data_IF_444968412635
#
_entry.id   IF_444968412635
#
_cell.length_a   1.000
_cell.length_b   1.000
_cell.length_c   1.000
_cell.angle_alpha   90.00
_cell.angle_beta   90.00
_cell.angle_gamma   90.00
#
_symmetry.space_group_name_H-M   'P 1'
#
loop_
_entity.id
_entity.type
_entity.pdbx_description
1 polymer ?
#
# COMPACT_ATOMS: atom_id res chain seq x y z
N UNK A 1 58.02 -75.54 10.62
CA UNK A 1 56.74 -76.36 12.03
C UNK A 1 55.65 -75.90 12.14
N UNK A 2 54.64 -76.55 11.67
CA UNK A 2 53.45 -76.10 12.02
C UNK A 2 52.76 -75.99 13.21
N UNK A 3 51.87 -75.29 13.22
CA UNK A 3 50.22 -75.17 14.11
C UNK A 3 49.52 -74.64 14.44
N UNK A 4 47.80 -74.78 13.70
CA UNK A 4 46.42 -74.44 14.55
C UNK A 4 46.15 -73.52 14.64
N UNK A 5 45.41 -72.44 14.51
CA UNK A 5 43.92 -72.57 14.04
C UNK A 5 43.17 -72.79 15.58
N UNK A 6 42.15 -71.91 15.95
CA UNK A 6 40.89 -71.95 15.53
C UNK A 6 40.27 -71.12 16.17
N UNK A 7 38.77 -71.12 15.67
CA UNK A 7 37.53 -70.53 16.63
C UNK A 7 37.37 -69.35 16.97
N UNK A 8 36.50 -68.37 16.96
CA UNK A 8 35.27 -68.26 15.85
C UNK A 8 34.33 -69.32 16.73
N UNK A 9 33.76 -69.30 17.57
CA UNK A 9 31.65 -69.13 18.21
C UNK A 9 31.84 -68.57 19.18
N UNK A 10 30.94 -67.98 19.11
CA UNK A 10 29.63 -67.49 19.50
C UNK A 10 29.29 -67.74 20.99
N UNK A 11 28.41 -66.78 21.58
CA UNK A 11 27.49 -67.57 22.19
C UNK A 11 27.11 -66.22 23.39
N UNK A 12 25.89 -66.12 24.04
CA UNK A 12 25.40 -65.94 24.51
C UNK A 12 25.77 -64.82 25.51
N UNK A 13 25.14 -63.39 25.75
CA UNK A 13 23.71 -63.47 26.41
C UNK A 13 24.16 -63.61 27.59
N UNK A 14 24.77 -62.85 28.89
CA UNK A 14 24.68 -63.32 30.16
C UNK A 14 25.18 -62.06 30.90
N UNK A 15 23.82 -61.25 31.52
CA UNK A 15 24.42 -60.85 32.36
C UNK A 15 24.12 -58.64 31.89
N UNK A 16 23.23 -58.52 31.80
CA UNK A 16 22.40 -57.78 32.57
C UNK A 16 23.08 -57.75 33.94
N UNK A 17 22.69 -56.42 35.04
CA UNK A 17 22.93 -55.91 36.00
C UNK A 17 24.32 -54.97 36.21
N UNK A 18 24.42 -53.52 36.30
CA UNK A 18 24.16 -52.66 36.69
C UNK A 18 25.17 -51.96 37.95
N UNK A 19 24.87 -51.15 38.63
CA UNK A 19 25.91 -49.75 38.28
C UNK A 19 26.88 -49.94 39.77
N UNK A 20 26.81 -49.00 40.30
CA UNK A 20 27.80 -48.27 41.29
C UNK A 20 28.82 -47.76 41.12
N UNK A 21 30.15 -47.62 41.20
CA UNK A 21 29.77 -46.29 42.23
C UNK A 21 30.61 -44.69 41.79
N UNK A 22 29.63 -43.73 42.13
CA UNK A 22 30.26 -42.66 42.30
C UNK A 22 30.63 -42.78 43.78
N UNK A 23 32.38 -42.69 43.30
CA UNK A 23 33.17 -41.67 44.72
C UNK A 23 33.09 -41.17 44.78
N UNK A 24 32.59 -40.11 45.57
CA UNK A 24 32.72 -38.87 46.33
C UNK A 24 34.11 -38.62 46.15
N UNK A 25 34.72 -36.96 45.65
CA UNK A 25 35.99 -37.14 45.99
C UNK A 25 35.62 -36.03 47.51
N UNK A 26 36.92 -36.73 48.02
CA UNK A 26 37.02 -35.69 49.48
C UNK A 26 37.01 -34.28 49.03
N UNK A 27 36.98 -33.36 49.87
CA UNK A 27 36.64 -31.74 50.01
C UNK A 27 37.94 -31.77 49.97
N UNK A 28 38.56 -30.87 48.78
CA UNK A 28 40.01 -30.23 48.92
C UNK A 28 40.03 -29.65 50.00
N UNK A 29 41.75 -29.78 50.62
CA UNK A 29 42.28 -29.06 51.84
C UNK A 29 42.59 -27.08 51.26
N UNK A 30 41.26 -26.78 52.67
CA UNK A 30 42.02 -25.23 52.55
C UNK A 30 43.05 -24.62 52.55
N UNK A 31 43.39 -24.22 50.83
CA UNK A 31 44.50 -22.87 50.58
C UNK A 31 43.72 -22.02 50.43
N UNK A 32 43.79 -20.80 51.37
CA UNK A 32 43.06 -19.80 51.11
C UNK A 32 44.01 -19.25 50.20
N UNK A 33 43.92 -19.35 48.74
CA UNK A 33 43.57 -18.51 47.59
C UNK A 33 42.86 -17.41 47.66
N UNK A 34 42.86 -16.24 48.02
CA UNK A 34 41.61 -15.25 47.37
C UNK A 34 41.73 -15.47 46.24
N UNK A 35 40.81 -16.39 45.91
CA UNK A 35 39.95 -16.46 44.61
C UNK A 35 39.37 -15.31 44.83
N UNK A 36 39.74 -14.08 44.09
CA UNK A 36 38.71 -12.56 43.61
C UNK A 36 37.61 -13.75 43.17
N UNK A 37 36.46 -13.24 43.27
CA UNK A 37 35.26 -13.32 43.05
C UNK A 37 35.22 -13.18 41.59
N UNK A 38 34.06 -14.42 41.01
CA UNK A 38 33.56 -13.48 39.49
C UNK A 38 33.27 -11.88 39.85
N UNK A 39 34.14 -10.94 39.08
CA UNK A 39 33.93 -10.24 39.08
C UNK A 39 32.32 -10.23 38.30
N UNK A 40 30.89 -9.98 38.72
CA UNK A 40 29.50 -9.52 38.22
C UNK A 40 30.26 -9.10 37.03
N UNK A 41 29.80 -9.62 35.66
CA UNK A 41 30.23 -8.99 34.32
C UNK A 41 29.37 -8.09 34.19
N UNK A 42 29.99 -6.87 34.24
CA UNK A 42 28.78 -5.72 34.08
C UNK A 42 28.37 -5.54 32.99
N UNK A 43 26.89 -6.30 32.46
CA UNK A 43 26.43 -5.68 31.30
C UNK A 43 26.60 -4.37 31.14
N UNK A 44 27.30 -3.70 30.16
CA UNK A 44 27.49 -2.27 29.75
C UNK A 44 26.38 -1.95 28.64
N UNK A 45 24.77 -2.18 28.69
CA UNK A 45 24.00 -1.77 27.67
C UNK A 45 24.00 -0.11 27.78
N UNK A 46 24.97 -0.21 26.01
CA UNK A 46 24.67 0.94 25.24
C UNK A 46 23.75 1.11 24.51
N UNK A 47 22.89 2.42 25.03
CA UNK A 47 21.80 3.19 24.36
C UNK A 47 22.04 3.48 23.52
N UNK A 48 21.67 3.83 22.31
CA UNK A 48 21.76 4.47 21.28
C UNK A 48 20.80 5.47 20.81
N UNK A 49 20.83 6.82 20.94
CA UNK A 49 20.15 7.96 21.06
C UNK A 49 20.00 8.44 19.51
N UNK A 50 18.83 8.39 19.19
CA UNK A 50 18.85 9.31 18.04
C UNK A 50 17.38 10.25 18.03
N UNK A 51 18.71 11.76 17.34
CA UNK A 51 18.55 12.58 17.43
C UNK A 51 17.73 13.41 16.24
N UNK A 52 16.52 13.81 16.05
CA UNK A 52 16.19 13.83 14.97
C UNK A 52 16.24 15.86 14.69
N UNK A 53 16.75 16.36 13.44
CA UNK A 53 16.83 17.95 13.45
C UNK A 53 15.26 18.08 13.98
N UNK A 54 14.77 19.63 13.87
CA UNK A 54 14.05 20.35 14.49
C UNK A 54 13.96 21.09 13.04
N UNK A 55 13.60 20.20 11.84
CA UNK A 55 12.86 20.75 10.36
C UNK A 55 10.97 20.37 10.81
N UNK A 56 10.70 21.69 9.82
CA UNK A 56 9.28 21.31 9.62
C UNK A 56 9.08 20.27 9.08
N UNK A 57 8.52 18.90 9.49
CA UNK A 57 8.51 18.05 8.52
C UNK A 57 7.13 18.13 7.68
N UNK A 58 7.39 18.30 6.61
CA UNK A 58 6.47 18.25 5.39
C UNK A 58 5.21 17.53 5.55
N UNK A 59 4.11 17.86 5.99
CA UNK A 59 2.66 16.87 5.87
C UNK A 59 2.74 16.02 4.97
N UNK A 60 3.31 14.33 5.19
CA UNK A 60 3.12 13.46 3.96
C UNK A 60 1.86 13.28 3.42
N UNK A 61 0.61 13.74 4.32
CA UNK A 61 -0.58 13.54 3.19
C UNK A 61 -0.56 15.05 2.64
N UNK A 62 0.01 16.01 2.64
CA UNK A 62 -0.33 17.26 1.68
C UNK A 62 -0.11 16.57 0.62
N UNK A 63 -1.74 16.77 -0.40
CA UNK A 63 -1.00 16.67 -1.73
C UNK A 63 -0.19 16.94 -2.34
N UNK A 64 0.46 16.26 -2.98
CA UNK A 64 2.49 16.71 -3.72
C UNK A 64 1.84 17.18 -5.09
N UNK A 65 0.58 17.34 -5.89
CA UNK A 65 0.37 17.42 -7.03
C UNK A 65 -1.23 18.23 -7.03
N UNK A 66 -1.33 18.83 -5.76
CA UNK A 66 -2.73 20.01 -6.02
C UNK A 66 -1.79 21.21 -7.00
N UNK A 67 -1.10 20.74 -7.82
CA UNK A 67 -1.08 21.71 -8.94
C UNK A 67 -2.11 22.87 -9.01
N UNK A 68 -1.76 23.44 -8.18
CA UNK A 68 -2.66 24.76 -8.78
C UNK A 68 -2.80 25.89 -10.29
N UNK A 69 -1.98 24.92 -11.10
CA UNK A 69 -2.13 25.14 -12.20
C UNK A 69 -3.11 24.75 -13.73
N UNK A 70 -3.89 23.86 -12.87
CA UNK A 70 -4.32 22.57 -13.56
C UNK A 70 -5.87 22.43 -14.19
N UNK A 71 -6.66 23.06 -13.57
CA UNK A 71 -8.08 22.81 -13.73
C UNK A 71 -8.69 21.68 -12.82
N UNK A 72 -10.06 21.75 -13.15
CA UNK A 72 -11.50 20.94 -12.26
C UNK A 72 -10.49 19.61 -12.43
N UNK A 73 -10.39 18.71 -11.33
CA UNK A 73 -10.03 17.40 -11.30
C UNK A 73 -11.19 16.42 -11.97
N UNK A 74 -11.53 15.29 -12.73
CA UNK A 74 -11.92 14.32 -12.87
C UNK A 74 -13.86 14.39 -12.12
N UNK A 75 -13.56 13.87 -11.16
CA UNK A 75 -14.30 13.64 -9.84
C UNK A 75 -15.20 15.18 -9.97
N UNK A 76 -14.92 16.27 -10.12
CA UNK A 76 -15.66 17.33 -9.93
C UNK A 76 -16.10 17.51 -11.02
N UNK A 77 -16.40 17.57 -12.86
CA UNK A 77 -16.30 17.06 -13.74
C UNK A 77 -17.71 16.12 -13.85
N UNK A 78 -18.78 16.85 -14.51
CA UNK A 78 -19.58 16.15 -15.00
C UNK A 78 -20.37 16.82 -16.32
N UNK A 79 -20.62 15.93 -17.31
CA UNK A 79 -20.88 15.86 -18.84
C UNK A 79 -22.54 16.47 -18.60
N UNK A 80 -22.55 17.83 -19.38
CA UNK A 80 -23.55 18.47 -19.12
C UNK A 80 -24.55 18.23 -20.43
N UNK A 81 -23.58 18.46 -21.44
CA UNK A 81 -24.67 18.20 -22.79
C UNK A 81 -23.46 17.69 -23.84
N UNK A 82 -23.85 17.16 -25.05
CA UNK A 82 -22.79 16.47 -26.09
C UNK A 82 -23.47 17.38 -27.49
N UNK A 83 -23.12 18.24 -28.31
CA UNK A 83 -23.35 18.23 -29.79
C UNK A 83 -22.62 17.40 -30.54
N UNK A 84 -23.50 16.04 -31.00
CA UNK A 84 -22.48 14.91 -31.85
C UNK A 84 -23.26 15.35 -33.02
N UNK A 85 -21.95 15.26 -33.86
CA UNK A 85 -22.07 15.28 -35.50
C UNK A 85 -21.86 14.12 -36.22
N UNK A 86 -23.11 13.40 -36.57
CA UNK A 86 -22.96 12.01 -37.24
C UNK A 86 -22.00 12.13 -38.49
N UNK A 87 -21.69 12.92 -39.27
CA UNK A 87 -20.98 12.96 -40.40
C UNK A 87 -19.52 13.20 -40.32
N UNK A 88 -19.18 14.01 -39.23
CA UNK A 88 -17.69 14.52 -38.77
C UNK A 88 -17.65 14.65 -36.98
N UNK A 89 -17.84 13.03 -36.60
CA UNK A 89 -17.74 12.76 -35.10
C UNK A 89 -16.90 13.77 -34.49
N UNK A 90 -15.52 14.15 -35.18
CA UNK A 90 -14.05 15.27 -35.33
C UNK A 90 -14.84 16.70 -34.63
N UNK A 91 -16.25 17.07 -35.24
CA UNK A 91 -16.44 18.45 -35.05
C UNK A 91 -17.55 18.55 -34.09
N UNK A 92 -17.79 17.08 -33.52
CA UNK A 92 -18.20 17.15 -32.28
C UNK A 92 -17.76 17.91 -30.63
N UNK A 93 -19.13 18.35 -30.26
CA UNK A 93 -18.13 19.11 -28.98
C UNK A 93 -18.89 18.37 -27.60
N UNK A 94 -18.62 18.38 -26.80
CA UNK A 94 -18.99 18.18 -25.43
C UNK A 94 -18.98 19.09 -24.24
N UNK A 95 -19.97 19.57 -23.61
CA UNK A 95 -19.82 20.20 -22.46
C UNK A 95 -19.53 19.93 -20.99
N UNK A 96 -18.22 20.19 -20.45
CA UNK A 96 -18.23 19.34 -18.91
C UNK A 96 -18.72 20.49 -17.86
N UNK A 97 -19.53 20.37 -17.14
CA UNK A 97 -20.03 21.14 -15.96
C UNK A 97 -18.82 21.02 -14.58
N UNK A 98 -18.38 22.05 -13.77
CA UNK A 98 -18.19 21.30 -12.12
C UNK A 98 -19.47 21.64 -11.23
N UNK A 99 -21.03 21.68 -11.85
CA UNK A 99 -21.69 21.98 -11.05
C UNK A 99 -22.10 20.97 -10.18
N UNK A 100 -22.46 20.93 -8.57
CA UNK A 100 -22.86 20.01 -7.84
C UNK A 100 -23.98 20.14 -7.51
N UNK A 101 -24.78 19.07 -7.66
CA UNK A 101 -25.71 18.87 -7.30
C UNK A 101 -25.53 18.08 -5.91
N UNK A 102 -26.67 18.74 -4.67
CA UNK A 102 -26.89 18.16 -3.73
C UNK A 102 -28.46 17.84 -3.35
N UNK A 103 -28.51 16.81 -3.10
CA UNK A 103 -29.62 16.41 -2.49
C UNK A 103 -30.22 16.52 -1.01
N UNK A 104 -31.08 17.11 -0.61
CA UNK A 104 -31.10 17.57 0.95
C UNK A 104 -31.64 16.75 1.30
N UNK A 105 -31.90 16.55 2.53
CA UNK A 105 -32.91 15.93 3.47
C UNK A 105 -34.03 15.80 3.04
N UNK A 106 -34.79 16.97 3.33
CA UNK A 106 -36.28 17.23 2.92
C UNK A 106 -36.21 16.76 0.93
N UNK A 107 -35.67 16.02 0.62
CA UNK A 107 -35.49 15.58 -0.66
C UNK A 107 -35.88 16.72 -1.90
N UNK A 108 -35.39 17.60 -1.11
CA UNK A 108 -35.43 19.25 -2.38
C UNK A 108 -33.96 18.92 -3.17
N UNK A 109 -33.44 19.24 -4.29
CA UNK A 109 -32.56 18.99 -5.42
C UNK A 109 -31.92 20.67 -5.56
N UNK A 110 -30.97 20.72 -5.32
CA UNK A 110 -30.02 21.91 -5.10
C UNK A 110 -29.17 21.72 -5.87
N UNK A 111 -29.38 22.73 -6.87
CA UNK A 111 -27.83 23.00 -8.22
C UNK A 111 -26.61 23.89 -8.04
N UNK A 112 -25.74 23.88 -7.59
CA UNK A 112 -24.62 25.04 -7.23
C UNK A 112 -24.07 25.12 -8.96
N UNK A 113 -24.50 26.35 -9.59
CA UNK A 113 -24.25 26.75 -10.84
C UNK A 113 -22.21 26.58 -11.02
N UNK A 114 -21.71 25.72 -11.25
CA UNK A 114 -20.46 25.61 -11.59
C UNK A 114 -19.91 26.32 -13.00
N UNK A 115 -18.80 26.46 -13.24
CA UNK A 115 -17.97 26.34 -14.83
C UNK A 115 -18.70 25.91 -15.07
N UNK A 116 -18.44 25.87 -16.59
CA UNK A 116 -19.04 25.08 -18.01
C UNK A 116 -17.62 25.24 -18.73
N UNK A 117 -17.14 24.07 -18.94
CA UNK A 117 -16.14 24.39 -20.64
C UNK A 117 -16.64 22.95 -21.43
N UNK A 118 -16.33 24.01 -22.89
CA UNK A 118 -16.37 23.36 -24.07
C UNK A 118 -15.25 23.02 -23.95
N UNK A 119 -15.73 21.79 -24.62
CA UNK A 119 -14.33 20.53 -25.24
C UNK A 119 -14.45 19.36 -26.28
N UNK A 120 -13.18 19.38 -27.46
CA UNK A 120 -13.55 18.85 -27.86
C UNK A 120 -12.53 17.37 -28.01
N UNK A 121 -12.23 16.53 -28.75
CA UNK A 121 -11.55 15.15 -28.84
C UNK A 121 -9.79 15.70 -28.80
N UNK A 122 -9.34 15.31 -28.18
CA UNK A 122 -7.95 15.41 -28.08
C UNK A 122 -7.75 16.73 -27.31
N UNK A 123 -8.46 17.49 -26.41
CA UNK A 123 -8.27 18.58 -25.64
C UNK A 123 -8.29 17.84 -23.73
N UNK A 124 -7.86 18.54 -23.83
CA UNK A 124 -7.49 18.25 -22.19
C UNK A 124 -7.82 19.58 -21.07
N UNK A 125 -8.31 19.31 -19.80
CA UNK A 125 -9.34 19.88 -18.93
C UNK A 125 -8.76 19.54 -17.33
N UNK A 126 -7.71 20.15 -17.09
CA UNK A 126 -7.43 19.56 -15.32
C UNK A 126 -6.73 17.97 -15.69
N UNK A 127 -6.84 17.13 -14.96
CA UNK A 127 -5.98 15.85 -15.34
C UNK A 127 -7.02 14.90 -16.54
N UNK A 128 -7.98 15.41 -17.35
CA UNK A 128 -8.72 14.76 -17.71
C UNK A 128 -8.68 15.43 -19.95
N UNK A 129 -8.06 14.24 -20.11
CA UNK A 129 -8.16 14.73 -21.99
C UNK A 129 -8.99 13.81 -22.21
N UNK A 130 -10.12 14.60 -23.11
CA UNK A 130 -11.05 14.01 -24.06
C UNK A 130 -10.54 12.97 -25.51
N UNK A 131 -10.96 11.26 -25.14
CA UNK A 131 -10.69 10.89 -26.36
C UNK A 131 -11.65 10.69 -27.28
N UNK A 132 -12.67 10.77 -27.21
CA UNK A 132 -13.81 10.01 -28.14
C UNK A 132 -14.82 11.17 -27.18
N UNK A 133 -15.84 11.34 -28.32
CA UNK A 133 -17.44 11.90 -28.06
C UNK A 133 -18.22 11.35 -28.88
N UNK A 134 -18.87 10.82 -28.30
CA UNK A 134 -20.28 9.79 -28.83
C UNK A 134 -22.10 10.47 -28.21
N UNK A 135 -22.81 10.00 -28.62
CA UNK A 135 -24.35 11.13 -28.58
C UNK A 135 -24.73 11.13 -27.79
N UNK A 136 -24.17 10.41 -26.40
CA UNK A 136 -24.60 10.27 -25.31
C UNK A 136 -23.64 10.46 -24.03
N UNK A 137 -22.68 10.25 -24.52
CA UNK A 137 -21.39 9.56 -23.51
C UNK A 137 -20.09 10.37 -24.37
N UNK A 138 -18.83 10.45 -23.34
CA UNK A 138 -18.10 10.93 -23.61
C UNK A 138 -16.49 9.37 -23.64
N UNK A 139 -15.72 9.34 -23.96
CA UNK A 139 -14.43 8.56 -23.62
C UNK A 139 -13.72 9.92 -23.25
N UNK A 140 -12.86 9.38 -21.78
CA UNK A 140 -11.77 10.52 -21.37
C UNK A 140 -10.26 9.58 -20.68
N UNK A 141 -9.14 9.97 -20.74
CA UNK A 141 -7.96 9.52 -20.23
C UNK A 141 -8.09 10.57 -19.05
N UNK A 142 -7.98 9.64 -18.00
CA UNK A 142 -7.51 10.63 -16.64
C UNK A 142 -6.40 10.00 -15.76
N UNK A 143 -5.30 10.96 -15.97
CA UNK A 143 -4.46 11.21 -15.46
C UNK A 143 -4.06 11.12 -13.99
N UNK A 144 -3.33 10.26 -13.58
CA UNK A 144 -3.47 10.54 -11.62
C UNK A 144 -2.33 9.56 -11.16
N UNK A 145 -1.70 10.24 -10.76
CA UNK A 145 -0.11 9.79 -10.32
C UNK A 145 0.80 8.95 -11.22
N UNK A 146 0.72 9.59 -12.68
CA UNK A 146 1.46 9.00 -13.59
C UNK A 146 1.22 7.53 -14.06
N UNK A 147 -0.52 7.24 -13.87
CA UNK A 147 -1.00 6.31 -14.45
C UNK A 147 -2.10 6.90 -15.37
N UNK A 148 -2.10 6.57 -16.19
CA UNK A 148 -3.03 6.84 -17.44
C UNK A 148 -4.48 5.65 -17.12
N UNK A 149 -5.80 6.70 -16.80
CA UNK A 149 -7.17 5.28 -16.45
C UNK A 149 -7.99 5.69 -17.45
N UNK A 150 -8.58 5.11 -18.46
CA UNK A 150 -10.01 5.25 -19.37
C UNK A 150 -11.39 4.79 -18.83
N UNK A 151 -12.09 6.47 -18.49
CA UNK A 151 -13.43 5.70 -18.09
C UNK A 151 -14.17 6.96 -19.37
N UNK A 152 -15.61 6.25 -19.38
CA UNK A 152 -16.92 6.44 -19.77
C UNK A 152 -17.59 7.81 -19.08
N UNK A 153 -17.94 8.92 -19.66
CA UNK A 153 -18.81 9.60 -18.88
C UNK A 153 -19.87 10.13 -19.60
N UNK A 154 -20.92 10.01 -18.64
CA UNK A 154 -22.16 9.75 -19.38
C UNK A 154 -23.21 11.20 -18.95
N UNK A 155 -24.13 11.42 -19.73
CA UNK A 155 -24.68 12.44 -19.46
C UNK A 155 -25.41 12.81 -17.96
N UNK A 156 -25.81 13.60 -17.65
CA UNK A 156 -26.34 13.46 -16.47
C UNK A 156 -28.17 13.93 -16.42
N UNK A 157 -28.74 12.81 -16.22
CA UNK A 157 -30.13 13.37 -16.61
C UNK A 157 -30.80 13.25 -15.62
N UNK A 158 -31.53 14.41 -15.06
CA UNK A 158 -32.27 14.85 -13.71
C UNK A 158 -33.43 14.38 -14.06
N UNK A 159 -33.90 12.44 -13.46
CA UNK A 159 -34.77 11.98 -14.33
C UNK A 159 -35.44 12.26 -12.66
N UNK A 160 -36.52 13.74 -12.96
CA UNK A 160 -37.17 14.25 -11.92
C UNK A 160 -37.91 14.67 -12.75
N UNK A 161 -38.89 14.82 -13.52
CA UNK A 161 -40.14 15.48 -13.71
C UNK A 161 -41.54 14.38 -13.39
N UNK A 162 -41.93 14.78 -12.11
CA UNK A 162 -43.04 14.18 -12.10
C UNK A 162 -44.42 14.47 -12.96
N UNK A 163 -44.81 13.28 -13.23
CA UNK A 163 -46.07 13.21 -14.44
C UNK A 163 -46.74 12.60 -13.19
#
# INVERSE_FOLDING_TARGET
MSRFVSASLLLAVALLVWPLGLQAQDPPSTTTTTVAEPTEAELAFVREVFSYPAFQRTNPFRPLLASDSGGPRYQQLRLSSVIYVEDFPERSVATLSTARITVNEDGSITADVGESYYVRVGQTIGNVTVVEINETSIEVDVEEFGITDRFTMRQFTLLGGNR
#
